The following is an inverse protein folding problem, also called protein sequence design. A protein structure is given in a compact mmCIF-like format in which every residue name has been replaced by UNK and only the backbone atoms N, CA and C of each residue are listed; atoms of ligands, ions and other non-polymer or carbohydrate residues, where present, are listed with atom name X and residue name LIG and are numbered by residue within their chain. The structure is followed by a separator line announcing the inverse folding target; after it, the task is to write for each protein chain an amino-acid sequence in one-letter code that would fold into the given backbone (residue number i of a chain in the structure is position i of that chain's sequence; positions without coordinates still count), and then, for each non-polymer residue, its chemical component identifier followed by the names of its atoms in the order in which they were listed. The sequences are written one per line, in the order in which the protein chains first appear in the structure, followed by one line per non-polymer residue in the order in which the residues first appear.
data_IF_960463862287
#
_entry.id   IF_960463862287
#
_cell.length_a   1.000
_cell.length_b   1.000
_cell.length_c   1.000
_cell.angle_alpha   90.00
_cell.angle_beta   90.00
_cell.angle_gamma   90.00
#
_symmetry.space_group_name_H-M   'P 1'
#
loop_
_entity.id
_entity.type
_entity.pdbx_description
1 polymer ?
#
# COMPACT_ATOMS: atom_id res chain seq x y z
N UNK A 1 -19.94 84.50 -62.03
CA UNK A 1 -20.71 83.77 -62.97
C UNK A 1 -19.82 82.78 -63.00
N UNK A 2 -20.43 81.27 -62.76
CA UNK A 2 -21.91 81.20 -62.77
C UNK A 2 -21.54 79.29 -62.90
N UNK A 3 -22.04 78.31 -62.06
CA UNK A 3 -22.33 76.95 -62.43
C UNK A 3 -21.44 76.21 -62.72
N UNK A 4 -21.65 74.74 -62.11
CA UNK A 4 -22.56 73.99 -61.40
C UNK A 4 -22.22 72.70 -61.40
N UNK A 5 -22.16 71.61 -60.28
CA UNK A 5 -22.97 70.62 -59.81
C UNK A 5 -23.18 69.19 -60.48
N UNK A 6 -22.30 68.39 -60.64
CA UNK A 6 -23.36 66.88 -60.38
C UNK A 6 -23.17 65.81 -61.36
N UNK A 7 -22.78 64.76 -60.70
CA UNK A 7 -23.16 63.34 -60.88
C UNK A 7 -21.90 62.89 -62.21
N UNK A 8 -21.77 61.53 -61.84
CA UNK A 8 -22.12 60.59 -61.46
C UNK A 8 -21.34 59.64 -60.96
N UNK A 9 -21.50 58.55 -59.83
CA UNK A 9 -22.30 57.53 -59.15
C UNK A 9 -21.09 56.22 -59.19
N UNK A 10 -21.10 55.58 -58.00
CA UNK A 10 -21.01 54.38 -57.43
C UNK A 10 -19.86 53.39 -57.65
N UNK A 11 -18.59 53.53 -56.68
CA UNK A 11 -17.85 52.46 -56.50
C UNK A 11 -17.43 52.32 -55.70
N UNK A 12 -18.02 52.39 -54.52
CA UNK A 12 -17.17 52.17 -52.95
C UNK A 12 -18.40 51.18 -52.28
N UNK A 13 -19.22 50.17 -53.00
CA UNK A 13 -19.95 49.48 -51.56
C UNK A 13 -19.38 47.74 -52.13
N UNK A 14 -18.01 47.73 -52.90
CA UNK A 14 -17.87 45.94 -52.65
C UNK A 14 -16.53 46.04 -51.66
N UNK A 15 -15.73 46.70 -51.58
CA UNK A 15 -14.66 46.33 -50.33
C UNK A 15 -15.19 46.55 -48.74
N UNK A 16 -16.30 46.88 -48.50
CA UNK A 16 -16.29 46.92 -46.84
C UNK A 16 -17.35 46.25 -46.90
N UNK A 17 -18.14 45.12 -47.62
CA UNK A 17 -18.74 43.43 -47.01
C UNK A 17 -17.95 42.51 -46.98
N UNK A 18 -16.39 42.38 -47.48
CA UNK A 18 -15.64 41.27 -47.37
C UNK A 18 -15.13 42.22 -46.06
N UNK A 19 -14.83 42.83 -45.59
CA UNK A 19 -14.39 42.88 -44.52
C UNK A 19 -15.02 42.47 -42.83
N UNK A 20 -16.43 42.79 -42.93
CA UNK A 20 -17.53 42.49 -41.99
C UNK A 20 -17.90 41.12 -41.49
N UNK A 21 -17.04 39.88 -42.83
CA UNK A 21 -17.43 38.48 -42.83
C UNK A 21 -16.12 38.02 -41.61
N UNK A 22 -15.30 38.59 -41.92
CA UNK A 22 -13.88 38.16 -41.37
C UNK A 22 -14.21 38.81 -39.58
N UNK A 23 -14.71 39.47 -39.05
CA UNK A 23 -14.53 39.31 -37.84
C UNK A 23 -16.04 38.72 -36.73
N UNK A 24 -16.75 38.36 -38.04
CA UNK A 24 -17.97 37.01 -37.53
C UNK A 24 -17.64 35.96 -37.17
N UNK A 25 -16.23 35.68 -37.61
CA UNK A 25 -15.74 34.20 -37.54
C UNK A 25 -14.95 34.42 -36.12
N UNK A 26 -14.63 35.07 -35.34
CA UNK A 26 -13.79 34.94 -34.18
C UNK A 26 -14.44 35.14 -32.84
N UNK A 27 -15.82 34.94 -32.57
CA UNK A 27 -16.45 35.03 -31.73
C UNK A 27 -17.59 33.93 -31.51
N UNK A 28 -17.04 32.87 -32.10
CA UNK A 28 -17.46 31.69 -31.71
C UNK A 28 -16.66 31.77 -29.65
N UNK A 29 -17.07 31.28 -29.31
CA UNK A 29 -16.23 30.98 -27.86
C UNK A 29 -15.90 29.41 -28.45
N UNK A 30 -14.79 29.29 -29.05
CA UNK A 30 -13.93 27.83 -28.39
C UNK A 30 -13.74 27.97 -27.19
N UNK A 31 -14.94 27.02 -26.82
CA UNK A 31 -14.88 25.97 -25.40
C UNK A 31 -14.18 25.23 -26.04
N UNK A 32 -12.81 25.57 -26.23
CA UNK A 32 -11.61 24.55 -25.54
C UNK A 32 -12.49 23.49 -24.28
N UNK A 33 -13.22 22.80 -24.95
CA UNK A 33 -13.44 21.28 -24.10
C UNK A 33 -12.15 20.77 -23.90
N UNK A 34 -11.57 21.24 -22.83
CA UNK A 34 -10.08 20.74 -22.21
C UNK A 34 -10.67 19.10 -22.19
N UNK A 35 -9.50 18.48 -23.28
CA UNK A 35 -9.65 16.83 -23.03
C UNK A 35 -10.45 16.37 -21.69
N UNK A 36 -11.43 15.59 -21.79
CA UNK A 36 -11.68 14.71 -20.94
C UNK A 36 -11.08 14.03 -20.17
N UNK A 37 -9.42 14.49 -20.41
CA UNK A 37 -8.22 13.32 -20.49
C UNK A 37 -8.03 12.80 -18.43
N UNK A 38 -9.10 12.14 -18.53
CA UNK A 38 -8.54 11.13 -17.25
C UNK A 38 -9.76 12.25 -16.08
N UNK A 39 -10.85 12.35 -15.93
CA UNK A 39 -11.19 11.46 -14.53
C UNK A 39 -10.86 10.92 -14.06
N UNK A 40 -9.57 10.96 -13.76
CA UNK A 40 -9.42 9.71 -12.79
C UNK A 40 -10.40 9.24 -11.74
N UNK A 41 -10.96 8.16 -12.27
CA UNK A 41 -11.55 8.04 -10.44
C UNK A 41 -11.29 7.83 -9.55
N UNK A 42 -11.86 8.65 -8.44
CA UNK A 42 -11.05 8.80 -6.94
C UNK A 42 -12.06 7.86 -6.21
N UNK A 43 -11.51 7.57 -5.42
CA UNK A 43 -12.13 7.32 -4.11
C UNK A 43 -12.02 7.85 -3.17
N UNK A 44 -12.91 7.75 -1.76
CA UNK A 44 -12.81 8.89 -0.64
C UNK A 44 -13.24 8.01 0.43
N UNK A 45 -12.11 7.55 1.08
CA UNK A 45 -12.07 7.25 2.56
C UNK A 45 -12.79 7.86 3.68
N UNK A 46 -14.25 7.35 3.80
CA UNK A 46 -15.35 8.17 4.47
C UNK A 46 -14.71 7.91 6.16
N UNK A 47 -13.27 7.23 6.47
CA UNK A 47 -13.18 7.94 7.84
C UNK A 47 -12.03 8.52 8.06
N UNK A 48 -11.30 8.66 7.31
CA UNK A 48 -10.27 9.33 7.17
C UNK A 48 -10.28 11.00 6.62
N UNK A 49 -11.66 10.69 5.62
CA UNK A 49 -11.28 11.73 4.49
C UNK A 49 -10.38 11.76 3.36
N UNK A 50 -9.55 10.46 3.23
CA UNK A 50 -8.68 10.40 2.33
C UNK A 50 -8.76 10.35 0.81
N UNK A 51 -8.61 11.08 0.18
CA UNK A 51 -8.70 10.81 -1.08
C UNK A 51 -7.49 9.85 -2.06
N UNK A 52 -8.33 9.00 -2.97
CA UNK A 52 -7.08 7.51 -3.05
C UNK A 52 -7.65 7.64 -4.54
N UNK A 53 -6.58 8.09 -5.62
CA UNK A 53 -6.35 7.67 -6.98
C UNK A 53 -7.06 5.94 -6.96
N UNK A 54 -7.74 5.77 -8.67
CA UNK A 54 -7.40 4.12 -9.02
C UNK A 54 -6.44 3.60 -9.02
N UNK A 55 -6.13 2.37 -7.69
CA UNK A 55 -4.62 1.44 -7.73
C UNK A 55 -4.02 2.07 -6.98
N UNK A 56 -4.13 3.05 -5.91
CA UNK A 56 -4.01 3.74 -4.20
C UNK A 56 -4.21 2.90 -3.51
N UNK A 57 -3.34 2.52 -2.68
CA UNK A 57 -3.71 2.22 -1.52
C UNK A 57 -2.68 2.99 0.13
N UNK A 58 -3.32 2.55 1.10
CA UNK A 58 -2.55 3.54 2.30
C UNK A 58 -3.19 2.38 3.41
N UNK A 59 -2.38 2.46 4.63
CA UNK A 59 -2.52 1.85 6.35
C UNK A 59 -3.53 3.08 6.74
N UNK A 60 -4.69 2.58 7.21
CA UNK A 60 -5.46 3.30 8.32
C UNK A 60 -4.71 4.26 9.04
N UNK A 61 -4.26 5.12 9.63
CA UNK A 61 -4.16 5.42 11.23
C UNK A 61 -4.69 4.92 12.11
N UNK A 62 -3.69 4.01 13.15
CA UNK A 62 -4.28 3.35 14.11
C UNK A 62 -4.70 2.45 14.13
N UNK A 63 -4.74 2.11 12.89
CA UNK A 63 -5.68 0.41 12.49
C UNK A 63 -4.61 -0.12 11.41
N UNK A 64 -4.14 -1.54 11.32
CA UNK A 64 -3.77 -2.39 10.79
C UNK A 64 -4.56 -2.73 9.90
N UNK A 65 -4.90 -1.77 9.03
CA UNK A 65 -6.38 -2.11 7.63
C UNK A 65 -5.54 -1.31 6.48
N UNK A 66 -5.35 -2.47 5.12
CA UNK A 66 -4.88 -1.37 3.80
C UNK A 66 -6.37 -1.48 3.23
N UNK A 67 -6.13 0.14 3.30
CA UNK A 67 -7.53 0.75 2.50
C UNK A 67 -6.95 0.85 0.69
N UNK A 68 -7.52 0.61 -0.25
CA UNK A 68 -7.82 0.49 -1.75
C UNK A 68 -8.33 0.91 -2.27
N UNK A 69 -8.36 1.96 -3.17
CA UNK A 69 -9.31 2.35 -4.62
C UNK A 69 -9.17 1.48 -5.41
N UNK A 70 -10.14 0.72 -5.89
CA UNK A 70 -10.29 -0.34 -6.84
C UNK A 70 -10.88 0.46 -8.68
N UNK A 71 -10.35 -0.33 -9.39
CA UNK A 71 -11.00 0.32 -10.40
C UNK A 71 -12.25 0.51 -10.86
N UNK A 72 -13.45 -0.28 -9.98
CA UNK A 72 -15.19 0.24 -9.48
C UNK A 72 -15.10 0.53 -9.12
N UNK A 73 -14.38 2.35 -8.60
CA UNK A 73 -14.31 3.12 -7.52
C UNK A 73 -15.01 2.73 -6.20
N UNK A 74 -14.73 1.54 -5.92
CA UNK A 74 -14.96 0.53 -5.02
C UNK A 74 -13.66 0.56 -3.80
N UNK A 75 -13.68 1.26 -2.55
CA UNK A 75 -12.95 0.88 -2.06
C UNK A 75 -12.99 -0.65 -1.12
N UNK A 76 -11.71 -0.93 -1.38
CA UNK A 76 -11.34 -2.59 -0.67
C UNK A 76 -10.52 -2.35 0.65
N UNK A 77 -11.22 -2.91 1.41
CA UNK A 77 -10.32 -2.96 3.10
C UNK A 77 -10.20 -4.37 2.89
N UNK A 78 -8.43 -4.50 3.97
CA UNK A 78 -7.53 -5.43 4.08
C UNK A 78 -7.11 -5.77 5.03
N UNK A 79 -7.54 -6.59 6.14
CA UNK A 79 -7.29 -6.62 7.82
C UNK A 79 -6.33 -7.46 7.79
N UNK A 80 -5.88 -7.53 9.16
CA UNK A 80 -4.63 -9.08 9.07
C UNK A 80 -5.71 -9.60 9.43
N UNK A 81 -5.56 -10.98 8.87
CA UNK A 81 -6.07 -12.45 8.67
C UNK A 81 -5.17 -12.95 10.15
N UNK A 82 -6.26 -14.15 10.80
CA UNK A 82 -5.71 -14.79 11.75
C UNK A 82 -5.24 -16.37 11.19
N UNK A 83 -4.10 -16.62 10.81
CA UNK A 83 -4.17 -18.31 10.22
C UNK A 83 -4.80 -19.16 10.91
N UNK A 84 -5.27 -20.49 10.04
CA UNK A 84 -4.97 -21.69 10.96
C UNK A 84 -3.83 -22.04 11.30
N UNK A 85 -3.19 -22.23 12.18
CA UNK A 85 -1.61 -22.69 12.41
C UNK A 85 -2.33 -23.76 13.17
N UNK A 86 -1.55 -25.11 13.42
CA UNK A 86 -1.18 -26.21 14.55
C UNK A 86 -0.14 -25.72 15.53
N UNK A 87 -1.19 -26.51 16.22
CA UNK A 87 -0.32 -26.37 17.90
C UNK A 87 -0.05 -25.56 18.59
N UNK A 88 0.26 -25.12 19.08
CA UNK A 88 0.11 -23.80 20.18
C UNK A 88 0.83 -22.58 19.86
N UNK A 89 0.16 -21.75 18.99
CA UNK A 89 0.65 -20.61 18.86
C UNK A 89 -0.18 -19.35 19.45
N UNK A 90 0.66 -18.63 19.69
CA UNK A 90 1.01 -17.04 20.19
C UNK A 90 0.78 -16.26 19.31
N UNK A 91 0.00 -15.08 19.50
CA UNK A 91 -0.05 -13.97 18.57
C UNK A 91 0.78 -13.04 19.51
N UNK A 92 2.07 -12.13 18.47
CA UNK A 92 3.20 -11.14 18.78
C UNK A 92 2.49 -10.08 18.14
N UNK A 93 2.34 -9.29 18.87
CA UNK A 93 2.03 -7.35 18.40
C UNK A 93 2.99 -7.32 17.74
N UNK A 94 2.96 -6.39 16.60
CA UNK A 94 4.60 -5.96 15.56
C UNK A 94 5.34 -5.02 16.91
N UNK A 95 6.47 -5.00 16.63
CA UNK A 95 7.63 -4.23 17.40
C UNK A 95 7.28 -2.29 17.36
N UNK A 96 6.79 -1.93 16.26
CA UNK A 96 6.49 -0.89 16.02
C UNK A 96 4.66 -0.39 15.39
N UNK A 97 4.07 0.72 15.83
CA UNK A 97 2.34 0.46 15.17
C UNK A 97 2.51 1.61 14.04
N UNK A 98 3.42 2.29 14.14
CA UNK A 98 3.77 2.96 12.48
C UNK A 98 3.71 2.38 11.16
N UNK A 99 3.84 0.72 11.60
CA UNK A 99 4.31 0.38 10.02
C UNK A 99 2.98 0.08 9.34
N UNK A 100 3.49 0.18 8.39
CA UNK A 100 2.19 -0.34 6.90
C UNK A 100 1.72 -1.50 7.15
N UNK A 101 0.40 -1.66 6.81
CA UNK A 101 -0.13 -3.35 6.40
C UNK A 101 0.99 -3.66 4.94
N UNK A 102 1.46 -4.78 4.84
CA UNK A 102 0.89 -5.95 5.94
C UNK A 102 1.91 -5.93 6.86
N UNK A 103 3.14 -5.28 7.45
CA UNK A 103 4.01 -4.92 8.72
C UNK A 103 3.52 -4.45 9.59
N UNK A 104 2.55 -4.02 9.92
CA UNK A 104 1.96 -3.57 11.25
C UNK A 104 0.91 -5.17 11.99
N UNK A 105 0.49 -6.05 11.00
CA UNK A 105 0.01 -7.15 11.22
C UNK A 105 0.62 -8.16 12.24
N UNK A 106 0.00 -8.88 13.57
CA UNK A 106 0.53 -9.48 14.20
C UNK A 106 1.42 -10.78 13.35
N UNK A 107 2.86 -10.82 14.30
CA UNK A 107 3.08 -12.16 13.50
C UNK A 107 2.72 -13.64 15.07
N UNK A 108 3.13 -14.77 14.23
CA UNK A 108 2.28 -16.25 15.31
C UNK A 108 3.83 -16.83 15.46
N UNK A 109 3.99 -16.77 16.83
CA UNK A 109 4.85 -18.07 17.35
C UNK A 109 4.08 -18.84 17.80
N UNK A 110 4.52 -19.78 17.04
CA UNK A 110 4.44 -21.66 17.55
C UNK A 110 5.12 -21.94 18.33
N UNK A 111 5.08 -22.77 19.19
CA UNK A 111 6.09 -23.50 20.29
C UNK A 111 6.08 -25.23 19.92
N UNK A 112 6.95 -26.10 19.85
CA UNK A 112 6.58 -27.82 19.47
C UNK A 112 8.04 -27.88 20.62
N UNK A 113 7.95 -29.30 21.38
CA UNK A 113 8.86 -29.75 22.30
C UNK A 113 8.61 -31.13 22.08
N UNK A 114 9.58 -31.17 21.64
CA UNK A 114 10.16 -32.69 21.51
C UNK A 114 10.93 -33.74 22.18
N UNK A 115 10.28 -34.36 23.01
CA UNK A 115 11.28 -34.87 24.44
C UNK A 115 12.03 -36.58 24.02
N UNK A 116 12.44 -36.81 23.80
CA UNK A 116 13.60 -38.27 23.87
C UNK A 116 14.17 -38.33 25.39
N UNK A 117 14.56 -39.85 25.47
CA UNK A 117 14.49 -40.01 26.62
C UNK A 117 16.36 -39.34 27.15
N UNK A 118 17.18 -38.78 26.12
CA UNK A 118 18.63 -38.62 26.16
C UNK A 118 18.16 -36.65 26.09
N UNK A 119 17.63 -36.37 25.17
CA UNK A 119 17.45 -35.29 24.46
C UNK A 119 15.93 -34.55 24.47
N UNK A 120 16.02 -32.87 24.88
CA UNK A 120 15.18 -32.28 24.31
C UNK A 120 15.17 -31.47 23.55
N UNK A 121 14.38 -31.42 22.27
CA UNK A 121 14.43 -29.62 21.43
C UNK A 121 13.16 -29.32 21.33
N UNK A 122 13.20 -27.93 21.74
CA UNK A 122 12.23 -26.75 21.10
C UNK A 122 12.60 -26.15 20.07
N UNK A 123 11.41 -26.69 19.56
CA UNK A 123 11.40 -25.83 18.38
C UNK A 123 10.05 -24.63 18.16
N UNK A 124 10.70 -23.07 17.43
CA UNK A 124 10.15 -22.10 18.34
C UNK A 124 10.03 -21.64 16.41
N UNK A 125 8.57 -21.80 15.62
CA UNK A 125 8.58 -21.29 14.23
C UNK A 125 7.32 -20.13 14.27
N UNK A 126 7.93 -19.06 13.39
CA UNK A 126 7.03 -17.91 13.65
C UNK A 126 6.51 -17.37 12.21
N UNK A 127 5.20 -17.70 12.11
CA UNK A 127 4.25 -17.39 10.78
C UNK A 127 3.77 -15.78 10.57
N UNK A 128 3.67 -15.26 9.36
CA UNK A 128 2.89 -13.88 9.26
C UNK A 128 1.46 -14.28 9.13
N UNK A 129 0.29 -13.44 8.96
CA UNK A 129 -0.42 -13.48 8.76
C UNK A 129 -1.44 -14.11 7.39
N UNK A 130 -0.77 -14.43 7.01
CA UNK A 130 -0.74 -15.23 5.98
C UNK A 130 -0.57 -16.70 6.06
N UNK A 131 0.12 -17.21 7.29
CA UNK A 131 0.39 -18.73 7.58
C UNK A 131 1.89 -18.89 7.25
N UNK A 132 2.11 -17.67 5.96
CA UNK A 132 3.68 -18.09 5.64
C UNK A 132 4.74 -18.58 6.55
N UNK A 133 5.90 -19.06 6.65
CA UNK A 133 6.85 -19.70 8.24
C UNK A 133 7.74 -18.34 7.27
N UNK A 134 7.92 -17.74 8.35
CA UNK A 134 9.28 -16.63 8.09
C UNK A 134 10.26 -16.83 8.83
N UNK A 135 10.09 -17.29 10.05
CA UNK A 135 11.09 -17.70 10.97
C UNK A 135 11.11 -19.32 11.85
N UNK A 136 12.50 -19.58 12.20
CA UNK A 136 12.66 -21.05 12.51
C UNK A 136 13.69 -20.81 13.86
N UNK A 137 13.46 -21.18 14.30
CA UNK A 137 14.60 -21.56 15.80
C UNK A 137 14.59 -22.92 16.11
N UNK A 138 15.57 -23.52 16.39
CA UNK A 138 15.54 -24.65 16.98
C UNK A 138 16.91 -25.23 18.35
N UNK A 139 15.98 -25.21 19.40
CA UNK A 139 16.94 -25.44 20.71
C UNK A 139 17.09 -26.62 20.56
N UNK A 140 18.46 -27.48 20.84
CA UNK A 140 18.67 -28.69 21.48
C UNK A 140 19.36 -28.78 22.43
N UNK A 141 18.75 -28.96 24.13
CA UNK A 141 19.51 -29.67 24.84
C UNK A 141 19.70 -31.52 25.02
N UNK A 142 20.82 -31.54 25.45
CA UNK A 142 21.90 -32.02 25.20
C UNK A 142 22.07 -32.96 27.02
N UNK A 143 21.44 -33.93 27.79
CA UNK A 143 22.14 -34.27 29.00
C UNK A 143 22.98 -35.04 28.69
N UNK A 144 24.39 -34.95 29.35
CA UNK A 144 26.15 -35.23 29.40
C UNK A 144 25.62 -36.18 30.40
N UNK A 145 25.74 -37.00 30.57
CA UNK A 145 25.97 -38.38 31.43
C UNK A 145 27.93 -37.51 32.29
N UNK A 146 27.88 -38.01 33.69
CA UNK A 146 28.88 -37.19 34.16
C UNK A 146 30.22 -38.05 33.43
N UNK A 147 31.05 -37.52 33.51
CA UNK A 147 32.32 -37.69 32.74
C UNK A 147 32.49 -39.08 33.86
N UNK A 148 32.93 -40.31 33.11
CA UNK A 148 33.35 -41.52 33.99
C UNK A 148 35.21 -41.42 33.75
N UNK A 149 35.98 -40.46 34.21
CA UNK A 149 37.22 -40.03 34.34
C UNK A 149 37.88 -39.79 35.78
N UNK A 150 38.56 -40.29 36.33
CA UNK A 150 39.52 -39.32 37.76
C UNK A 150 40.25 -38.25 37.13
N UNK A 151 39.26 -37.42 36.51
CA UNK A 151 39.92 -35.55 36.63
C UNK A 151 40.02 -34.87 37.73
N UNK A 152 41.00 -34.67 38.60
CA UNK A 152 40.90 -33.92 39.87
C UNK A 152 40.32 -32.39 39.14
N UNK A 153 39.34 -32.07 39.70
CA UNK A 153 38.78 -30.74 39.62
C UNK A 153 37.60 -30.58 38.69
N UNK A 154 36.84 -31.93 38.57
CA UNK A 154 35.74 -31.55 38.06
C UNK A 154 34.62 -30.97 38.48
N UNK A 155 33.97 -29.96 38.74
CA UNK A 155 33.19 -29.40 38.99
C UNK A 155 32.08 -27.90 38.61
N UNK A 156 32.59 -27.95 37.70
CA UNK A 156 32.38 -27.04 36.91
C UNK A 156 31.35 -27.33 35.80
N UNK A 157 30.16 -27.26 35.59
CA UNK A 157 29.06 -27.50 34.66
C UNK A 157 28.56 -26.38 33.94
N UNK A 158 29.49 -26.10 32.84
CA UNK A 158 29.55 -25.16 31.90
C UNK A 158 28.14 -25.59 31.31
N UNK A 159 27.21 -24.80 31.20
CA UNK A 159 26.06 -24.66 30.15
C UNK A 159 26.69 -23.91 29.06
N UNK A 160 26.50 -24.45 27.86
CA UNK A 160 26.71 -23.71 26.87
C UNK A 160 25.39 -23.45 25.98
N UNK A 161 25.35 -21.71 25.91
CA UNK A 161 24.27 -21.68 25.25
C UNK A 161 25.12 -21.17 23.53
N UNK A 162 24.04 -21.77 22.37
CA UNK A 162 24.55 -21.31 21.56
C UNK A 162 23.52 -20.14 20.62
#
# INVERSE_FOLDING_TARGET
MSRGSHLSSTRHCCCFGLLLLLWAACAWPATLASPSYRSYGQCTDAETGRELYIGDSFTRPGRCIRVQCLGTLQLWEDSCEVPKLEGNCSSVPPGNEFLNYPHCCPLFVCRKIAVSEKERTEEIRTYNQYGTMIKQDIKQIFSVGPVRGNVPGAGVITQFEI
#
